data_IF_740762812414
#
_entry.id   IF_740762812414
#
_cell.length_a   1.000
_cell.length_b   1.000
_cell.length_c   1.000
_cell.angle_alpha   90.00
_cell.angle_beta   90.00
_cell.angle_gamma   90.00
#
_symmetry.space_group_name_H-M   'P 1'
#
loop_
_entity.id
_entity.type
_entity.pdbx_description
1 polymer ?
#
# COMPACT_ATOMS: atom_id res chain seq x y z
N UNK A 1 -56.10 -5.67 -21.30
CA UNK A 1 -57.08 -6.81 -21.25
C UNK A 1 -56.19 -8.22 -20.54
N UNK A 2 -56.31 -8.31 -19.57
CA UNK A 2 -56.83 -9.74 -19.06
C UNK A 2 -55.99 -11.00 -19.86
N UNK A 3 -55.41 -11.42 -18.48
CA UNK A 3 -55.62 -12.50 -17.37
C UNK A 3 -55.54 -13.67 -18.15
N UNK A 4 -54.12 -14.78 -17.15
CA UNK A 4 -54.67 -15.69 -16.76
C UNK A 4 -53.62 -17.03 -17.63
N UNK A 5 -53.19 -17.95 -17.09
CA UNK A 5 -53.41 -19.24 -15.68
C UNK A 5 -52.23 -19.41 -15.28
N UNK A 6 -51.80 -20.46 -14.17
CA UNK A 6 -51.75 -20.77 -13.19
C UNK A 6 -51.32 -22.57 -13.60
N UNK A 7 -50.55 -23.16 -12.69
CA UNK A 7 -50.22 -24.20 -12.00
C UNK A 7 -50.49 -25.85 -12.31
N UNK A 8 -49.96 -26.46 -12.58
CA UNK A 8 -49.70 -28.24 -12.29
C UNK A 8 -48.47 -28.89 -12.34
N UNK A 9 -47.48 -29.18 -11.29
CA UNK A 9 -47.48 -30.08 -9.96
C UNK A 9 -47.72 -32.04 -10.66
N UNK A 10 -46.90 -32.82 -10.24
CA UNK A 10 -47.24 -34.37 -10.22
C UNK A 10 -45.89 -34.58 -10.70
N UNK A 11 -44.93 -35.72 -9.90
CA UNK A 11 -45.09 -36.20 -8.96
C UNK A 11 -43.45 -37.06 -8.89
N UNK A 12 -43.15 -37.15 -7.95
CA UNK A 12 -43.34 -37.94 -6.66
C UNK A 12 -41.95 -39.46 -6.73
N UNK A 13 -41.35 -39.96 -6.39
CA UNK A 13 -40.77 -41.18 -5.60
C UNK A 13 -39.78 -40.98 -4.81
N UNK A 14 -39.47 -41.05 -3.41
CA UNK A 14 -39.30 -41.91 -2.73
C UNK A 14 -38.26 -42.63 -2.16
N UNK A 15 -37.63 -42.86 -1.37
CA UNK A 15 -36.40 -43.64 -1.43
C UNK A 15 -35.65 -43.50 0.17
N UNK A 16 -36.35 -43.98 1.23
CA UNK A 16 -35.59 -44.76 2.46
C UNK A 16 -34.87 -43.91 3.47
N UNK A 17 -35.47 -43.57 4.73
CA UNK A 17 -34.80 -43.50 6.08
C UNK A 17 -34.05 -44.70 7.02
N UNK A 18 -32.95 -44.44 7.19
CA UNK A 18 -32.18 -44.98 8.41
C UNK A 18 -31.51 -44.74 9.32
N UNK A 19 -32.24 -44.79 10.71
CA UNK A 19 -32.01 -43.84 12.13
C UNK A 19 -30.61 -45.03 12.67
N UNK A 20 -29.31 -43.75 13.12
CA UNK A 20 -28.29 -44.71 13.64
C UNK A 20 -28.09 -43.79 15.08
N UNK A 21 -28.03 -44.72 16.19
CA UNK A 21 -27.84 -44.30 17.77
C UNK A 21 -26.78 -43.33 17.95
N UNK A 22 -27.58 -42.83 19.57
CA UNK A 22 -26.23 -41.91 20.43
C UNK A 22 -25.02 -42.86 20.76
N UNK A 23 -23.99 -41.88 21.18
CA UNK A 23 -22.87 -42.14 21.81
C UNK A 23 -22.66 -41.28 22.41
N UNK A 24 -23.06 -40.91 23.83
CA UNK A 24 -22.46 -39.83 24.73
C UNK A 24 -20.94 -40.55 25.38
N UNK A 25 -20.22 -39.64 25.45
CA UNK A 25 -18.95 -39.62 26.14
C UNK A 25 -19.18 -38.15 26.85
N UNK A 26 -18.86 -37.93 27.84
CA UNK A 26 -18.44 -38.39 29.56
C UNK A 26 -16.81 -37.73 29.37
N UNK A 27 -17.46 -36.29 30.00
CA UNK A 27 -16.23 -35.79 30.45
C UNK A 27 -15.24 -36.26 31.23
N UNK A 28 -14.33 -34.80 31.54
CA UNK A 28 -13.05 -35.18 32.11
C UNK A 28 -12.31 -33.45 32.04
N UNK A 29 -12.80 -32.65 33.06
CA UNK A 29 -11.92 -31.36 33.48
C UNK A 29 -10.68 -31.99 33.72
N UNK A 30 -9.97 -30.67 32.99
CA UNK A 30 -8.46 -30.53 32.88
C UNK A 30 -8.15 -28.95 33.19
N UNK A 31 -8.00 -28.45 34.01
CA UNK A 31 -7.42 -27.39 34.12
C UNK A 31 -5.63 -27.47 33.52
N UNK A 32 -5.73 -26.52 31.99
CA UNK A 32 -4.31 -26.13 31.56
C UNK A 32 -4.73 -24.79 31.27
N UNK A 33 -3.90 -24.29 31.68
CA UNK A 33 -3.39 -22.62 31.72
C UNK A 33 -3.35 -22.50 30.25
N UNK A 34 -4.33 -21.73 29.72
CA UNK A 34 -4.34 -20.99 28.74
C UNK A 34 -3.28 -19.65 29.01
N UNK A 35 -2.07 -20.27 28.35
CA UNK A 35 -0.67 -19.20 28.59
C UNK A 35 -1.80 -18.46 27.39
N UNK A 36 -2.27 -17.02 27.36
CA UNK A 36 -2.48 -15.99 26.70
C UNK A 36 -1.34 -15.55 26.14
N UNK A 37 -0.67 -16.40 25.57
CA UNK A 37 0.49 -15.95 24.19
C UNK A 37 0.02 -15.02 23.45
N UNK A 38 -0.28 -13.56 24.02
CA UNK A 38 -0.50 -12.47 23.07
C UNK A 38 0.49 -12.68 21.74
N UNK A 39 0.31 -12.42 20.37
CA UNK A 39 0.87 -12.61 18.92
C UNK A 39 1.23 -11.29 18.83
N UNK A 40 2.52 -10.89 20.19
CA UNK A 40 3.18 -9.82 19.63
C UNK A 40 4.06 -10.78 18.68
N UNK A 41 3.73 -10.40 17.28
CA UNK A 41 4.83 -10.22 15.92
C UNK A 41 5.64 -9.45 15.99
N UNK A 42 6.82 -9.84 15.73
CA UNK A 42 8.35 -9.09 15.13
C UNK A 42 7.95 -9.61 13.87
N UNK A 43 8.41 -7.95 13.15
CA UNK A 43 8.44 -8.32 11.64
C UNK A 43 9.04 -6.43 10.87
N UNK A 44 8.71 -6.36 9.73
CA UNK A 44 8.85 -5.39 8.48
C UNK A 44 7.75 -5.33 7.80
N UNK A 45 7.31 -4.19 7.57
CA UNK A 45 6.52 -4.03 6.44
C UNK A 45 6.61 -2.21 5.31
N UNK A 46 6.16 -2.65 4.35
CA UNK A 46 6.35 -1.89 3.44
C UNK A 46 5.37 -1.21 2.76
N UNK A 47 4.82 -0.14 2.77
CA UNK A 47 3.56 0.65 2.11
C UNK A 47 3.48 2.32 2.40
N UNK A 48 2.97 2.86 1.60
CA UNK A 48 2.76 4.54 1.45
C UNK A 48 2.85 4.93 2.93
N UNK A 49 2.99 6.12 2.82
CA UNK A 49 3.25 7.21 4.33
C UNK A 49 1.74 7.71 3.90
N UNK A 50 0.84 7.65 4.77
CA UNK A 50 -0.87 8.81 4.87
C UNK A 50 -1.13 9.45 6.40
N UNK A 51 -0.41 10.00 6.97
CA UNK A 51 0.06 10.50 8.05
C UNK A 51 1.21 10.65 8.81
N UNK A 52 1.01 11.62 10.15
CA UNK A 52 2.22 12.02 10.72
C UNK A 52 1.91 12.38 12.38
N UNK A 53 2.82 12.12 13.02
CA UNK A 53 2.75 12.00 14.19
C UNK A 53 2.35 10.70 14.91
N UNK A 54 2.62 9.38 13.97
CA UNK A 54 2.23 8.12 14.00
C UNK A 54 2.56 7.82 12.26
N UNK A 55 3.54 6.70 11.66
CA UNK A 55 3.40 6.53 10.17
C UNK A 55 2.58 5.26 10.12
N UNK A 56 1.25 5.79 8.97
CA UNK A 56 0.16 4.64 8.59
C UNK A 56 1.35 3.51 7.34
N UNK A 57 1.33 2.48 7.37
CA UNK A 57 2.17 1.52 6.49
C UNK A 57 1.15 0.24 6.59
N UNK A 58 0.19 0.05 5.08
CA UNK A 58 -0.62 -0.92 4.71
C UNK A 58 -2.27 -0.60 5.72
N UNK A 59 -2.25 0.44 6.28
CA UNK A 59 -3.24 1.00 7.71
C UNK A 59 -3.09 0.31 8.57
N UNK A 60 -1.82 0.03 9.02
CA UNK A 60 -0.76 -0.21 10.33
C UNK A 60 -1.02 1.57 10.80
N UNK A 61 -1.02 1.77 11.85
CA UNK A 61 -0.03 2.85 12.89
C UNK A 61 0.75 2.74 13.66
N UNK A 62 1.92 3.11 13.40
CA UNK A 62 3.04 2.73 14.09
C UNK A 62 3.29 4.17 14.98
N UNK A 63 3.70 4.11 16.09
CA UNK A 63 4.13 4.94 17.01
C UNK A 63 5.72 5.21 16.69
N UNK A 64 6.58 6.10 16.51
CA UNK A 64 7.75 6.27 15.96
C UNK A 64 8.29 7.39 17.62
N UNK A 65 7.76 7.20 18.51
CA UNK A 65 8.24 7.80 19.85
C UNK A 65 9.44 7.44 20.18
N UNK A 66 9.60 5.74 20.40
CA UNK A 66 10.95 5.18 20.58
C UNK A 66 11.84 5.36 19.69
N UNK A 67 11.71 5.83 18.49
CA UNK A 67 12.88 6.15 17.61
C UNK A 67 14.04 7.55 18.35
N UNK A 68 14.70 7.50 18.77
CA UNK A 68 15.58 8.88 18.75
C UNK A 68 15.35 10.21 17.67
N UNK A 69 14.82 11.16 18.18
CA UNK A 69 14.89 12.01 16.74
C UNK A 69 13.57 11.81 15.91
N UNK A 70 12.86 10.53 15.90
CA UNK A 70 12.78 10.22 14.92
C UNK A 70 13.26 10.03 13.52
N UNK A 71 14.47 9.62 13.61
CA UNK A 71 15.16 9.22 12.78
C UNK A 71 15.26 8.33 11.85
N UNK A 72 14.88 8.48 10.48
CA UNK A 72 15.04 7.83 9.17
C UNK A 72 16.53 7.52 8.55
N UNK A 73 16.36 6.41 8.63
CA UNK A 73 17.20 5.54 7.50
C UNK A 73 17.58 5.59 5.78
N UNK A 74 18.30 6.56 5.25
CA UNK A 74 18.25 7.00 4.24
C UNK A 74 19.50 7.22 3.67
N UNK A 75 19.91 7.08 2.12
CA UNK A 75 20.75 7.74 1.86
C UNK A 75 20.69 9.11 0.37
N UNK A 76 19.36 9.61 1.10
CA UNK A 76 18.63 10.41 -0.32
C UNK A 76 18.01 11.80 0.64
N UNK A 77 18.60 12.32 1.60
CA UNK A 77 18.64 13.06 2.21
C UNK A 77 17.22 13.47 3.01
N UNK A 78 16.34 12.00 3.19
CA UNK A 78 15.35 12.47 4.18
C UNK A 78 15.82 11.57 5.59
N UNK A 79 16.18 12.28 6.33
CA UNK A 79 17.11 11.71 7.91
C UNK A 79 16.24 11.73 9.03
N UNK A 80 14.98 12.52 8.67
CA UNK A 80 13.68 12.16 9.80
C UNK A 80 12.50 12.30 9.56
N UNK A 81 11.26 11.40 10.01
CA UNK A 81 10.31 11.58 9.86
C UNK A 81 9.58 12.53 9.46
N UNK A 82 9.79 13.68 9.58
CA UNK A 82 9.19 15.01 9.76
C UNK A 82 9.08 15.41 7.88
N UNK A 83 10.54 14.76 7.34
CA UNK A 83 10.41 15.14 6.14
C UNK A 83 10.28 14.31 5.22
N UNK A 84 9.81 12.97 5.78
CA UNK A 84 8.96 12.14 4.87
C UNK A 84 7.97 13.10 4.35
N UNK A 85 7.15 12.34 2.85
CA UNK A 85 5.44 13.18 2.29
C UNK A 85 4.88 12.19 1.94
N UNK A 86 3.13 12.74 2.16
CA UNK A 86 2.57 11.03 2.15
C UNK A 86 2.85 10.51 0.31
N UNK A 87 2.33 9.25 0.14
CA UNK A 87 2.88 8.79 -0.66
C UNK A 87 4.28 7.81 -1.03
N UNK A 88 4.86 8.69 -0.30
CA UNK A 88 6.46 7.58 0.28
C UNK A 88 6.35 6.45 0.40
N UNK A 89 7.38 5.51 -0.05
CA UNK A 89 7.16 4.32 0.07
C UNK A 89 8.33 3.60 1.40
N UNK A 90 7.65 3.76 2.64
CA UNK A 90 8.39 3.71 4.19
C UNK A 90 8.69 2.25 4.19
N UNK A 91 9.80 1.66 4.48
CA UNK A 91 9.98 0.23 5.09
C UNK A 91 10.18 0.73 6.88
N UNK A 92 9.02 0.30 7.81
CA UNK A 92 9.38 0.09 8.76
C UNK A 92 9.46 -1.08 9.46
N UNK A 93 10.36 -1.55 10.45
CA UNK A 93 10.73 -2.21 11.43
C UNK A 93 10.56 -2.34 12.77
N UNK A 94 9.34 -3.05 13.58
CA UNK A 94 9.27 -3.02 15.19
C UNK A 94 8.60 -4.22 15.22
N UNK A 95 7.14 -3.61 16.15
CA UNK A 95 6.07 -4.84 16.77
C UNK A 95 4.90 -4.51 16.33
N UNK A 96 4.10 -5.44 15.96
CA UNK A 96 2.98 -5.38 15.56
C UNK A 96 1.39 -6.02 16.82
N UNK A 97 0.88 -5.38 16.85
CA UNK A 97 -0.42 -5.33 17.70
C UNK A 97 -1.58 -5.80 16.82
N UNK A 98 -2.58 -6.46 17.58
CA UNK A 98 -4.23 -6.40 16.63
C UNK A 98 -4.68 -6.11 16.55
N UNK A 99 -4.95 -4.78 16.94
CA UNK A 99 -5.72 -4.00 16.97
C UNK A 99 -5.80 -2.31 15.83
N UNK A 100 -4.69 -3.13 14.94
CA UNK A 100 -4.00 -2.10 13.86
C UNK A 100 -3.35 -0.83 14.34
N UNK A 101 -2.36 -1.00 15.52
CA UNK A 101 -1.33 -0.55 16.08
C UNK A 101 0.08 -0.80 15.85
N UNK A 102 0.92 -0.60 16.33
CA UNK A 102 2.14 -0.92 16.23
C UNK A 102 3.40 0.31 16.78
N UNK A 103 4.70 -0.40 17.43
CA UNK A 103 5.65 0.54 17.73
C UNK A 103 6.85 -0.04 16.46
N UNK A 104 7.17 1.69 15.97
CA UNK A 104 8.30 1.27 14.98
C UNK A 104 9.65 0.98 16.26
N UNK A 105 10.31 0.44 15.48
CA UNK A 105 11.97 0.54 15.83
C UNK A 105 12.67 0.83 14.94
N UNK A 106 12.49 0.98 13.90
CA UNK A 106 13.51 1.65 12.95
C UNK A 106 12.63 2.02 11.42
N UNK A 107 12.70 3.39 11.09
CA UNK A 107 12.35 3.62 9.65
C UNK A 107 13.45 3.95 8.74
N UNK A 108 13.48 3.22 7.76
CA UNK A 108 13.85 3.34 6.12
C UNK A 108 13.22 3.74 4.93
N UNK A 109 13.89 4.64 4.45
CA UNK A 109 13.74 5.26 3.19
C UNK A 109 14.74 5.52 1.82
N UNK A 110 14.61 5.15 0.83
CA UNK A 110 15.21 5.10 -0.31
C UNK A 110 14.14 5.39 -1.46
N UNK A 111 14.21 6.29 -2.57
CA UNK A 111 13.64 6.88 -3.76
C UNK A 111 13.89 5.36 -4.50
N UNK A 112 12.67 5.32 -5.21
CA UNK A 112 12.91 4.27 -6.45
C UNK A 112 13.52 4.72 -7.61
N UNK A 113 13.57 5.77 -8.14
CA UNK A 113 14.45 6.36 -9.04
C UNK A 113 14.63 8.01 -8.71
N UNK A 114 15.81 8.68 -9.55
CA UNK A 114 16.05 9.74 -9.32
C UNK A 114 16.78 10.49 -10.47
N UNK A 115 16.45 11.40 -11.04
CA UNK A 115 17.20 11.70 -12.32
C UNK A 115 16.35 12.60 -13.31
N UNK A 116 16.76 12.71 -14.54
CA UNK A 116 15.75 13.51 -15.25
C UNK A 116 14.63 12.70 -16.02
N UNK A 117 13.68 13.62 -16.37
CA UNK A 117 12.50 13.12 -16.92
C UNK A 117 13.16 13.11 -18.39
N UNK A 118 13.09 12.00 -19.41
CA UNK A 118 13.59 11.86 -20.74
C UNK A 118 12.22 12.16 -21.51
N UNK A 119 10.83 11.40 -21.21
CA UNK A 119 9.78 11.25 -22.07
C UNK A 119 9.04 11.53 -21.25
N UNK A 120 7.55 12.33 -21.82
CA UNK A 120 6.31 12.26 -21.04
C UNK A 120 5.22 11.86 -22.39
N UNK A 121 4.20 10.75 -21.80
CA UNK A 121 3.58 9.96 -22.65
C UNK A 121 2.66 10.35 -22.01
N UNK A 122 1.03 11.03 -22.59
CA UNK A 122 -0.11 11.31 -22.17
C UNK A 122 -1.18 10.11 -22.47
N UNK A 123 -2.11 9.60 -21.38
CA UNK A 123 -3.00 8.60 -21.40
C UNK A 123 -3.70 8.49 -22.56
N UNK A 124 -3.00 7.11 -23.58
CA UNK A 124 -3.60 7.12 -24.62
C UNK A 124 -5.17 7.33 -25.29
N UNK A 125 -6.21 7.21 -24.08
CA UNK A 125 -7.47 7.04 -23.95
C UNK A 125 -7.87 8.64 -24.02
N UNK A 126 -6.89 9.49 -24.24
CA UNK A 126 -7.17 10.85 -23.72
C UNK A 126 -8.36 10.89 -22.55
N UNK A 127 -8.71 10.78 -21.91
CA UNK A 127 -8.93 10.80 -20.14
C UNK A 127 -8.72 12.19 -19.69
N UNK A 128 -7.26 12.04 -19.65
CA UNK A 128 -6.21 12.41 -18.77
C UNK A 128 -6.36 11.96 -17.13
N UNK A 129 -6.53 10.28 -17.20
CA UNK A 129 -6.46 9.30 -15.95
C UNK A 129 -4.84 9.37 -15.04
N UNK A 130 -3.65 9.37 -16.14
CA UNK A 130 -2.82 9.16 -15.75
C UNK A 130 -1.59 9.66 -16.56
N UNK A 131 -0.67 9.98 -16.47
CA UNK A 131 0.54 10.16 -17.51
C UNK A 131 1.58 9.53 -17.18
N UNK A 132 2.63 8.50 -18.08
CA UNK A 132 3.89 7.98 -18.07
C UNK A 132 4.98 8.93 -18.45
N UNK A 133 5.50 8.65 -17.64
CA UNK A 133 6.83 9.75 -17.28
C UNK A 133 7.98 8.73 -17.45
N UNK A 134 9.29 8.70 -18.86
CA UNK A 134 10.21 8.08 -18.56
C UNK A 134 11.07 8.39 -17.60
N UNK A 135 12.05 8.16 -16.80
CA UNK A 135 12.77 8.69 -15.89
C UNK A 135 14.26 7.34 -15.70
N UNK A 136 15.70 7.40 -16.32
CA UNK A 136 16.34 7.20 -16.42
C UNK A 136 16.29 5.88 -17.49
N UNK A 137 15.32 6.11 -18.47
CA UNK A 137 14.98 4.59 -19.11
C UNK A 137 14.02 3.79 -18.90
N UNK A 138 13.06 3.80 -17.11
CA UNK A 138 12.25 3.19 -16.67
C UNK A 138 10.90 3.78 -17.13
N UNK A 139 9.91 3.28 -16.65
CA UNK A 139 8.66 4.07 -17.42
C UNK A 139 7.93 3.51 -16.19
N UNK A 140 7.57 5.29 -15.68
CA UNK A 140 6.79 5.49 -14.74
C UNK A 140 5.53 5.83 -14.76
N UNK A 141 4.27 5.45 -13.77
CA UNK A 141 2.79 5.35 -14.14
C UNK A 141 2.67 6.23 -13.31
N UNK A 142 2.30 7.97 -13.67
CA UNK A 142 1.86 9.01 -12.32
C UNK A 142 0.23 9.25 -12.88
N UNK A 143 -1.08 8.71 -11.48
CA UNK A 143 -1.78 9.11 -11.83
C UNK A 143 -2.62 9.88 -10.62
N UNK A 144 -4.04 9.93 -10.49
CA UNK A 144 -4.44 10.59 -9.62
C UNK A 144 -4.34 10.32 -7.98
N UNK A 145 -4.06 9.37 -8.04
CA UNK A 145 -3.62 8.69 -6.36
C UNK A 145 -2.38 9.52 -5.93
N UNK A 146 -1.31 9.55 -7.00
CA UNK A 146 0.19 9.99 -6.85
C UNK A 146 0.31 11.26 -6.35
N UNK A 147 1.16 11.29 -5.08
CA UNK A 147 0.92 12.45 -4.74
C UNK A 147 2.24 13.37 -5.31
N UNK A 148 1.91 14.21 -6.07
CA UNK A 148 2.36 15.36 -6.90
C UNK A 148 3.63 16.61 -6.09
N UNK A 149 4.54 16.69 -6.16
CA UNK A 149 5.35 18.00 -5.14
C UNK A 149 6.35 19.07 -5.95
N UNK A 150 6.50 19.75 -5.98
CA UNK A 150 7.75 20.49 -6.57
C UNK A 150 6.56 21.06 -7.99
N UNK A 151 5.26 20.38 -8.81
CA UNK A 151 4.85 20.53 -9.51
C UNK A 151 3.29 20.32 -9.78
N UNK A 152 2.24 20.80 -10.70
CA UNK A 152 0.94 20.20 -10.75
C UNK A 152 0.99 19.15 -11.00
N UNK A 153 -0.50 17.99 -10.78
CA UNK A 153 -1.06 17.12 -11.81
C UNK A 153 -1.51 17.46 -13.16
N UNK A 154 -1.77 18.79 -12.93
CA UNK A 154 -2.28 19.09 -14.53
C UNK A 154 -1.09 19.83 -15.01
N UNK A 155 -0.31 20.21 -14.82
CA UNK A 155 1.05 20.35 -15.16
C UNK A 155 1.98 19.29 -16.32
N UNK A 156 1.83 18.35 -15.41
CA UNK A 156 2.33 16.63 -15.61
C UNK A 156 1.11 16.30 -17.03
N UNK A 157 0.06 16.53 -17.14
CA UNK A 157 -0.62 16.28 -18.03
C UNK A 157 -0.60 16.88 -19.10
N UNK A 158 0.03 18.27 -19.31
CA UNK A 158 -0.05 19.24 -19.94
C UNK A 158 0.83 19.21 -20.91
N UNK A 159 2.12 18.42 -20.74
CA UNK A 159 3.46 18.06 -20.92
C UNK A 159 4.58 19.03 -20.42
N UNK A 160 5.04 18.16 -19.23
CA UNK A 160 5.67 19.16 -18.76
C UNK A 160 7.14 19.18 -19.15
N UNK A 161 8.02 19.83 -18.86
CA UNK A 161 9.76 20.30 -19.35
C UNK A 161 10.28 19.39 -18.81
N UNK A 162 10.80 18.45 -19.99
CA UNK A 162 11.56 17.56 -20.24
C UNK A 162 13.13 17.75 -19.70
N UNK A 163 13.21 19.08 -19.20
CA UNK A 163 14.15 19.11 -18.80
C UNK A 163 14.28 19.06 -16.57
N UNK A 164 13.10 18.65 -16.54
CA UNK A 164 12.93 19.15 -14.70
C UNK A 164 13.39 17.33 -14.38
N UNK A 165 14.72 17.32 -13.17
CA UNK A 165 14.62 16.32 -12.79
C UNK A 165 14.02 15.83 -11.60
N UNK A 166 13.57 14.27 -11.40
CA UNK A 166 12.47 14.28 -10.30
C UNK A 166 13.34 13.16 -9.08
N UNK A 167 12.86 13.25 -8.00
CA UNK A 167 12.52 12.00 -7.27
C UNK A 167 11.22 11.12 -7.19
N UNK A 168 11.68 9.73 -6.98
CA UNK A 168 10.17 9.21 -7.23
C UNK A 168 10.01 7.94 -6.79
N UNK A 169 9.21 7.54 -5.92
CA UNK A 169 8.83 6.15 -4.62
C UNK A 169 7.94 5.78 -5.49
N UNK A 170 7.90 4.55 -5.95
CA UNK A 170 7.27 4.10 -6.89
C UNK A 170 7.24 2.43 -6.84
N UNK A 171 6.08 1.76 -6.90
CA UNK A 171 5.67 0.19 -6.77
C UNK A 171 6.11 -0.53 -8.40
N UNK A 172 7.37 -1.47 -8.14
CA UNK A 172 7.63 -1.65 -9.69
C UNK A 172 6.22 -2.86 -9.67
N UNK A 173 5.48 -3.43 -11.04
CA UNK A 173 4.58 -3.71 -11.57
C UNK A 173 4.96 -4.77 -12.07
N UNK A 174 4.63 -5.91 -12.23
CA UNK A 174 4.60 -7.01 -13.21
C UNK A 174 5.18 -7.42 -14.52
N UNK A 175 4.79 -6.20 -15.02
CA UNK A 175 4.95 -5.26 -16.53
C UNK A 175 6.54 -4.96 -16.97
N UNK A 176 6.94 -4.81 -15.16
CA UNK A 176 8.30 -3.89 -15.15
C UNK A 176 8.11 -2.30 -15.52
N UNK A 177 6.81 -2.01 -15.62
CA UNK A 177 6.76 -0.21 -15.21
C UNK A 177 6.89 -0.05 -13.85
N UNK A 178 6.85 1.11 -13.47
CA UNK A 178 6.47 1.71 -11.86
C UNK A 178 5.41 2.67 -11.86
N UNK A 179 4.63 1.62 -10.57
CA UNK A 179 3.61 2.92 -10.78
C UNK A 179 3.96 3.92 -9.30
N UNK A 180 3.72 5.16 -9.81
CA UNK A 180 4.11 6.25 -8.39
C UNK A 180 3.25 6.36 -7.47
N UNK A 181 3.87 6.13 -6.26
CA UNK A 181 3.23 6.75 -5.02
C UNK A 181 3.36 8.07 -4.63
N UNK A 182 4.64 8.78 -5.19
CA UNK A 182 5.04 10.35 -4.66
C UNK A 182 6.07 10.15 -5.84
N UNK A 183 5.89 11.51 -6.30
CA UNK A 183 7.03 12.11 -7.34
C UNK A 183 7.25 13.87 -6.79
N UNK A 184 8.54 13.93 -6.88
CA UNK A 184 8.35 15.42 -6.67
C UNK A 184 10.31 15.94 -7.63
N UNK A 185 9.57 17.04 -8.39
CA UNK A 185 10.60 18.21 -9.04
C UNK A 185 11.49 18.62 -8.19
N UNK A 186 12.68 18.52 -8.25
CA UNK A 186 14.02 18.42 -7.57
C UNK A 186 15.24 19.18 -8.44
N UNK A 187 15.53 19.86 -7.84
CA UNK A 187 17.00 20.57 -8.67
C UNK A 187 18.04 19.53 -9.06
N UNK A 188 18.47 19.55 -9.98
CA UNK A 188 19.43 18.87 -10.57
C UNK A 188 20.37 18.66 -9.83
N UNK A 189 20.95 19.53 -8.93
CA UNK A 189 21.93 19.52 -7.74
C UNK A 189 21.72 18.12 -7.05
N UNK A 190 20.48 18.18 -6.96
CA UNK A 190 20.20 17.14 -5.83
C UNK A 190 19.87 15.22 -6.12
N UNK A 191 20.17 15.19 -7.86
CA UNK A 191 20.21 13.75 -8.24
C UNK A 191 21.85 13.19 -7.89
N UNK A 192 22.37 13.34 -7.35
CA UNK A 192 23.91 12.72 -6.90
C UNK A 192 24.22 12.64 -5.24
N UNK A 193 22.60 13.06 -4.61
CA UNK A 193 23.15 13.02 -3.10
C UNK A 193 22.37 11.17 -2.84
#
# INVERSE_FOLDING_TARGET
MKRHFCNRVIGLAAGTVVFGAISACGGAGGGLDVADGGIRGTGSSVGPVSGFGSVFVNGVEFSTDDIPNREVESNDGITAEGLLSEGMILRVEGEWFDDGEGTAEKLSYDDTLRGPVDLVTADPSGAGEFVTLSVMGQSVRVDRQTVVRGTTYATLLGEPSITDHVRVSAWRQADGSYRAGYIEVINPDLTSI
#
